data_IF_725614958466
#
_entry.id   IF_725614958466
#
_cell.length_a   1.000
_cell.length_b   1.000
_cell.length_c   1.000
_cell.angle_alpha   90.00
_cell.angle_beta   90.00
_cell.angle_gamma   90.00
#
_symmetry.space_group_name_H-M   'P 1'
#
loop_
_entity.id
_entity.type
_entity.pdbx_description
1 polymer ?
#
# COMPACT_ATOMS: atom_id res chain seq x y z
N UNK A 1 5.97 -6.42 10.00
CA UNK A 1 4.75 -6.81 8.53
C UNK A 1 3.52 -4.82 8.36
N UNK A 2 3.08 -5.21 7.23
CA UNK A 2 2.45 -3.84 7.31
C UNK A 2 1.12 -3.41 7.92
N UNK A 3 0.74 -4.44 8.85
CA UNK A 3 -0.08 -3.65 9.64
C UNK A 3 0.11 -2.75 11.13
N UNK A 4 -0.66 -1.71 10.73
CA UNK A 4 -0.25 -0.49 11.39
C UNK A 4 -1.05 0.76 10.64
N UNK A 5 -0.71 1.79 11.48
CA UNK A 5 -0.97 3.32 10.66
C UNK A 5 0.51 3.80 10.03
N UNK A 6 0.26 4.43 9.09
CA UNK A 6 1.37 4.87 8.69
C UNK A 6 1.42 6.32 8.01
N UNK A 7 2.79 7.19 8.40
CA UNK A 7 3.07 8.55 7.36
C UNK A 7 3.52 7.94 6.23
N UNK A 8 3.02 8.69 5.04
CA UNK A 8 3.45 8.75 3.87
C UNK A 8 4.51 9.83 3.60
N UNK A 9 5.59 9.31 2.35
CA UNK A 9 6.14 10.67 2.67
C UNK A 9 6.02 11.76 1.61
N UNK A 10 4.89 10.80 0.34
CA UNK A 10 4.57 11.98 -0.32
C UNK A 10 3.21 13.18 -0.08
N UNK A 11 3.25 13.12 1.16
CA UNK A 11 2.76 14.61 2.07
C UNK A 11 0.67 14.04 2.12
N UNK A 12 0.56 13.10 1.97
CA UNK A 12 -0.74 12.43 2.06
C UNK A 12 -0.96 11.96 3.49
N UNK A 13 -2.73 12.15 3.43
CA UNK A 13 -3.08 11.24 4.71
C UNK A 13 -2.62 9.93 5.22
N UNK A 14 -2.55 9.60 6.44
CA UNK A 14 -2.26 8.40 6.74
C UNK A 14 -2.68 7.11 6.02
N UNK A 15 -2.13 6.17 6.02
CA UNK A 15 -2.17 5.00 5.35
C UNK A 15 -2.06 3.83 6.50
N UNK A 16 -3.64 2.97 6.19
CA UNK A 16 -4.13 2.36 7.53
C UNK A 16 -3.84 0.83 7.02
N UNK A 17 -3.19 -0.04 7.10
CA UNK A 17 -3.67 -1.11 6.88
C UNK A 17 -4.02 -2.43 8.42
N UNK A 18 -4.79 -3.16 7.99
CA UNK A 18 -5.78 -3.75 8.94
C UNK A 18 -5.42 -5.51 9.35
N UNK A 19 -5.05 -5.96 8.11
CA UNK A 19 -4.75 -7.41 7.85
C UNK A 19 -5.26 -7.74 6.50
N UNK A 20 -4.43 -9.10 5.85
CA UNK A 20 -4.95 -9.15 4.67
C UNK A 20 -6.31 -9.58 4.14
N UNK A 21 -6.90 -8.76 3.56
CA UNK A 21 -8.69 -8.46 3.32
C UNK A 21 -9.10 -8.20 3.62
N UNK A 22 -8.70 -7.50 4.96
CA UNK A 22 -9.44 -6.46 5.79
C UNK A 22 -9.46 -5.00 5.34
N UNK A 23 -10.18 -4.21 5.98
CA UNK A 23 -10.34 -3.16 5.33
C UNK A 23 -8.97 -2.08 5.64
N UNK A 24 -8.97 -1.01 4.71
CA UNK A 24 -7.66 -0.06 4.88
C UNK A 24 -8.22 1.10 4.30
N UNK A 25 -6.92 1.92 4.13
CA UNK A 25 -7.56 3.51 4.10
C UNK A 25 -5.99 4.19 3.17
N UNK A 26 -6.12 4.61 2.41
CA UNK A 26 -5.30 5.35 1.83
C UNK A 26 -4.23 5.13 1.12
N UNK A 27 -4.70 4.08 0.38
CA UNK A 27 -3.69 3.02 -0.42
C UNK A 27 -3.92 2.70 -2.23
N UNK A 28 -5.21 3.60 -1.92
CA UNK A 28 -5.27 3.65 -4.23
C UNK A 28 -5.40 4.71 -4.58
N UNK A 29 -4.13 4.19 -5.42
CA UNK A 29 -3.52 5.31 -6.60
C UNK A 29 -3.74 4.96 -7.82
N UNK A 30 -4.16 6.56 -8.95
CA UNK A 30 -4.18 6.27 -10.06
C UNK A 30 -2.52 6.93 -11.09
N UNK A 31 -2.11 6.08 -11.35
CA UNK A 31 -0.52 6.48 -11.89
C UNK A 31 0.11 7.03 -9.95
N UNK A 32 0.76 8.02 -10.07
CA UNK A 32 1.09 9.02 -9.11
C UNK A 32 0.40 9.39 -8.13
N UNK A 33 -0.87 9.43 -8.12
CA UNK A 33 -1.43 10.07 -7.07
C UNK A 33 -2.52 9.54 -6.87
N UNK A 34 -2.92 10.00 -5.31
CA UNK A 34 -4.19 9.50 -4.66
C UNK A 34 -5.24 9.53 -5.53
N UNK A 35 -5.87 8.05 -5.60
CA UNK A 35 -7.38 8.52 -5.93
C UNK A 35 -8.32 7.97 -4.87
N UNK A 36 -9.08 8.82 -4.16
CA UNK A 36 -10.75 8.25 -3.51
C UNK A 36 -11.59 8.36 -4.33
N UNK A 37 -12.13 7.07 -4.56
CA UNK A 37 -13.32 7.19 -5.47
C UNK A 37 -14.44 6.99 -4.62
N UNK A 38 -14.31 7.20 -3.30
CA UNK A 38 -15.69 6.64 -2.18
C UNK A 38 -15.86 5.20 -2.13
N UNK A 39 -16.18 4.34 -1.20
CA UNK A 39 -16.83 3.42 -1.03
C UNK A 39 -15.96 2.89 -0.07
N UNK A 40 -16.06 1.16 0.17
CA UNK A 40 -15.01 0.54 1.18
C UNK A 40 -13.67 0.18 0.33
N UNK A 41 -12.84 0.41 1.04
CA UNK A 41 -11.34 -0.54 0.53
C UNK A 41 -11.26 -0.87 1.36
N UNK A 42 -10.49 -2.41 0.50
CA UNK A 42 -10.27 -3.35 1.13
C UNK A 42 -8.20 -3.98 0.42
N UNK A 43 -7.66 -4.21 1.14
CA UNK A 43 -6.36 -4.81 1.07
C UNK A 43 -5.95 -5.57 1.64
N UNK A 44 -5.41 -6.43 0.37
CA UNK A 44 -4.81 -7.83 0.71
C UNK A 44 -3.12 -7.78 0.21
N UNK A 45 -2.35 -8.63 1.23
CA UNK A 45 -0.69 -9.02 1.00
C UNK A 45 -0.96 -10.08 0.87
N UNK A 46 -0.03 -10.21 -0.51
CA UNK A 46 0.86 -11.86 -0.88
C UNK A 46 1.66 -12.23 0.21
N UNK A 47 1.21 -13.60 0.38
CA UNK A 47 1.93 -14.24 1.68
C UNK A 47 3.35 -14.61 1.17
N UNK A 48 3.85 -14.11 0.21
CA UNK A 48 5.23 -15.06 -0.33
C UNK A 48 6.00 -13.00 -0.87
N UNK A 49 7.16 -12.99 -0.75
CA UNK A 49 7.96 -11.88 -1.51
C UNK A 49 7.81 -12.68 -2.91
N UNK A 50 8.27 -11.24 -4.21
CA UNK A 50 8.51 -11.51 -5.55
C UNK A 50 10.45 -11.94 -5.40
N UNK A 51 10.93 -12.41 -6.35
CA UNK A 51 12.66 -12.47 -6.55
C UNK A 51 13.02 -11.15 -6.24
N UNK A 52 12.73 -10.02 -5.96
CA UNK A 52 12.79 -8.62 -5.66
C UNK A 52 12.95 -8.54 -4.16
N UNK A 53 12.39 -9.47 -3.28
CA UNK A 53 11.74 -9.20 -2.20
C UNK A 53 10.52 -8.14 -1.88
N UNK A 54 10.20 -8.23 -2.83
CA UNK A 54 9.28 -6.85 -2.21
C UNK A 54 7.50 -7.88 -2.64
N UNK A 55 6.34 -7.67 -1.41
CA UNK A 55 5.03 -8.14 -1.60
C UNK A 55 4.37 -7.37 -2.46
N UNK A 56 3.18 -8.23 -2.88
CA UNK A 56 2.25 -7.18 -3.61
C UNK A 56 1.45 -7.34 -2.64
N UNK A 57 0.43 -5.67 -2.67
CA UNK A 57 -0.55 -5.23 -1.98
C UNK A 57 -1.69 -5.15 -3.12
N UNK A 58 -2.36 -5.68 -3.06
CA UNK A 58 -4.19 -5.34 -4.17
C UNK A 58 -4.60 -4.71 -3.03
N UNK A 59 -5.35 -3.93 -3.63
CA UNK A 59 -6.14 -2.96 -2.92
C UNK A 59 -7.77 -2.39 -4.07
N UNK A 60 -8.28 -2.96 -3.31
CA UNK A 60 -9.43 -3.10 -3.81
C UNK A 60 -10.23 -1.89 -3.69
N UNK A 61 -10.80 -0.90 -4.53
CA UNK A 61 -12.07 0.25 -3.23
C UNK A 61 -12.83 0.13 -4.68
N UNK A 62 -14.59 -0.39 -4.02
CA UNK A 62 -15.91 -0.70 -4.94
C UNK A 62 -15.39 -1.36 -5.87
N UNK A 63 -15.42 -1.06 -7.20
CA UNK A 63 -15.23 -1.89 -8.41
C UNK A 63 -14.03 -1.93 -9.13
N UNK A 64 -12.67 -0.71 -8.36
CA UNK A 64 -12.01 -0.30 -8.90
C UNK A 64 -10.24 -1.51 -8.22
N UNK A 65 -9.49 -1.60 -8.89
CA UNK A 65 -8.52 -2.55 -8.18
C UNK A 65 -6.77 -1.59 -8.56
N UNK A 66 -6.34 -1.76 -7.46
CA UNK A 66 -4.46 -1.01 -8.02
C UNK A 66 -3.85 -2.36 -7.25
N UNK A 67 -2.91 -2.61 -7.68
CA UNK A 67 -1.59 -3.27 -7.62
C UNK A 67 -0.60 -2.98 -7.51
N UNK A 68 0.45 -2.90 -5.83
CA UNK A 68 1.41 -2.64 -5.79
C UNK A 68 2.20 -3.11 -5.10
N UNK A 69 3.87 -3.17 -4.98
CA UNK A 69 4.83 -3.54 -4.91
C UNK A 69 5.11 -2.89 -3.24
N UNK A 70 5.17 -3.67 -2.16
CA UNK A 70 5.67 -3.25 -1.02
C UNK A 70 7.01 -3.83 -0.43
N UNK A 71 8.15 -3.09 -0.40
CA UNK A 71 9.35 -3.72 0.14
C UNK A 71 9.40 -3.11 1.47
N UNK A 72 9.78 -4.39 2.51
CA UNK A 72 9.87 -3.85 3.98
C UNK A 72 11.16 -3.60 4.22
N UNK A 73 12.04 -2.23 4.92
CA UNK A 73 13.08 -1.76 4.79
C UNK A 73 13.74 -2.72 5.98
N UNK A 74 12.49 -2.40 7.67
CA UNK A 74 12.18 -2.91 8.31
C UNK A 74 11.08 -3.01 9.17
N UNK A 75 10.95 -2.66 10.49
CA UNK A 75 9.51 -3.53 11.56
C UNK A 75 8.86 -1.61 10.96
N UNK A 76 9.31 -0.55 10.96
CA UNK A 76 8.81 0.61 11.10
C UNK A 76 9.02 1.61 10.02
N UNK A 77 9.58 1.00 9.09
CA UNK A 77 9.80 1.86 7.58
C UNK A 77 9.68 0.66 6.75
N UNK A 78 8.93 0.94 5.33
CA UNK A 78 9.06 0.52 3.78
C UNK A 78 8.46 1.25 2.77
N UNK A 79 9.26 0.98 1.56
CA UNK A 79 8.65 1.76 0.10
C UNK A 79 8.21 0.82 -0.40
N UNK A 80 6.94 1.81 -1.09
CA UNK A 80 5.53 1.43 -2.07
C UNK A 80 6.62 1.67 -3.51
N UNK A 81 5.99 1.14 -4.48
CA UNK A 81 6.08 1.09 -5.89
C UNK A 81 4.51 0.69 -6.77
N UNK A 82 4.84 1.25 -7.66
CA UNK A 82 3.77 0.62 -8.97
C UNK A 82 4.11 -0.47 -9.40
N UNK A 83 3.51 -1.04 -9.91
CA UNK A 83 3.35 -2.22 -11.09
C UNK A 83 4.58 -2.12 -11.76
N UNK A 84 5.02 -1.50 -12.43
CA UNK A 84 6.07 -0.81 -13.38
C UNK A 84 6.94 -1.33 -12.35
N UNK A 85 7.75 -1.03 -11.08
CA UNK A 85 8.66 -0.59 -10.00
C UNK A 85 9.32 0.48 -9.86
N UNK A 86 8.55 1.73 -10.65
CA UNK A 86 8.93 3.24 -9.96
C UNK A 86 8.18 3.20 -8.58
N UNK A 87 9.17 3.59 -7.73
CA UNK A 87 9.15 4.29 -6.39
C UNK A 87 8.12 4.95 -6.38
N UNK A 88 6.75 4.88 -5.29
CA UNK A 88 5.74 6.25 -5.26
C UNK A 88 5.98 6.77 -4.06
N UNK A 89 6.48 6.36 -2.55
CA UNK A 89 6.74 6.77 -1.75
C UNK A 89 7.45 6.13 -0.67
N UNK A 90 7.48 6.49 0.67
CA UNK A 90 7.90 5.79 1.69
C UNK A 90 6.96 5.81 3.04
N UNK A 91 6.77 4.84 3.65
CA UNK A 91 6.46 4.68 4.75
C UNK A 91 6.73 4.65 5.81
N UNK A 92 6.47 5.58 7.28
CA UNK A 92 6.90 5.23 8.24
C UNK A 92 5.67 5.21 9.55
N UNK A 93 5.93 4.33 10.37
CA UNK A 93 5.03 4.19 10.88
C UNK A 93 4.81 5.25 12.48
N UNK A 94 3.51 5.05 12.36
CA UNK A 94 3.41 6.19 13.71
C UNK A 94 3.12 4.95 15.18
#
# INVERSE_FOLDING_TARGET
GIEGTWQSSDGTDAKIYRGSGQPCSGFFYSGSKPLDIGGPMTCSLSQKPDPQSRYTLLVTQSENHGSYKVEFGDRDHANVYDATGNQLYQLTRL
#
